data_IF_572053018520
#
_entry.id   IF_572053018520
#
_cell.length_a   1.000
_cell.length_b   1.000
_cell.length_c   1.000
_cell.angle_alpha   90.00
_cell.angle_beta   90.00
_cell.angle_gamma   90.00
#
_symmetry.space_group_name_H-M   'P 1'
#
loop_
_entity.id
_entity.type
_entity.pdbx_description
1 polymer ?
#
# COMPACT_ATOMS: atom_id res chain seq x y z
N UNK A 1 -38.02 -12.07 42.75
CA UNK A 1 -37.87 -10.58 41.02
C UNK A 1 -36.80 -9.91 41.66
N UNK A 2 -36.25 -8.93 42.45
CA UNK A 2 -36.07 -8.01 42.76
C UNK A 2 -33.97 -8.59 42.53
N UNK A 3 -33.64 -10.27 42.64
CA UNK A 3 -32.32 -10.47 42.94
C UNK A 3 -31.62 -10.67 41.14
N UNK A 4 -33.36 -10.77 40.23
CA UNK A 4 -33.30 -11.36 38.25
C UNK A 4 -32.96 -9.53 37.90
N UNK A 5 -33.39 -8.71 38.44
CA UNK A 5 -33.61 -7.04 37.68
C UNK A 5 -31.91 -6.73 38.00
N UNK A 6 -31.52 -6.70 39.13
CA UNK A 6 -30.32 -6.83 39.49
C UNK A 6 -28.77 -7.19 38.63
N UNK A 7 -29.43 -8.28 38.49
CA UNK A 7 -28.26 -9.20 37.71
C UNK A 7 -28.22 -9.00 36.06
N UNK A 8 -29.62 -8.15 35.68
CA UNK A 8 -29.84 -7.95 34.22
C UNK A 8 -29.16 -6.89 34.70
N UNK A 9 -29.35 -5.31 34.81
CA UNK A 9 -28.57 -4.25 34.98
C UNK A 9 -27.07 -4.82 35.57
N UNK A 10 -26.79 -5.38 36.07
CA UNK A 10 -25.48 -5.92 35.92
C UNK A 10 -24.75 -6.04 34.77
N UNK A 11 -25.37 -6.85 34.01
CA UNK A 11 -25.43 -7.37 32.69
C UNK A 11 -25.10 -6.10 31.52
N UNK A 12 -26.42 -5.07 31.67
CA UNK A 12 -26.08 -4.01 30.84
C UNK A 12 -24.95 -2.87 31.30
N UNK A 13 -24.22 -2.88 32.49
CA UNK A 13 -23.03 -2.12 32.85
C UNK A 13 -21.87 -2.45 32.12
N UNK A 14 -22.13 -4.20 32.56
CA UNK A 14 -20.98 -4.79 31.58
C UNK A 14 -20.57 -4.73 30.35
N UNK A 15 -21.57 -4.37 29.53
CA UNK A 15 -21.91 -4.60 28.02
C UNK A 15 -21.63 -3.19 27.72
N UNK A 16 -22.04 -2.15 28.79
CA UNK A 16 -21.69 -0.56 28.72
C UNK A 16 -20.21 -0.68 28.53
N UNK A 17 -19.83 -1.12 29.72
CA UNK A 17 -18.14 -0.86 29.86
C UNK A 17 -17.17 -1.61 28.61
N UNK A 18 -17.60 -2.75 28.60
CA UNK A 18 -17.19 -3.31 27.22
C UNK A 18 -16.78 -2.23 26.10
N UNK A 19 -18.23 -1.97 25.44
CA UNK A 19 -18.29 -1.01 24.45
C UNK A 19 -17.25 0.35 24.37
N UNK A 20 -17.49 0.59 25.76
CA UNK A 20 -16.46 2.02 26.10
C UNK A 20 -15.30 1.45 26.10
N UNK A 21 -14.43 0.36 26.28
CA UNK A 21 -12.96 0.28 26.11
C UNK A 21 -12.70 -0.37 24.65
N UNK A 22 -13.71 -0.60 23.92
CA UNK A 22 -13.42 -0.98 22.44
C UNK A 22 -13.72 0.53 21.73
N UNK A 23 -14.61 0.98 22.11
CA UNK A 23 -14.30 2.27 21.25
C UNK A 23 -12.89 3.56 21.61
N UNK A 24 -12.87 2.94 23.14
CA UNK A 24 -11.65 4.28 23.30
C UNK A 24 -10.08 3.33 22.48
N UNK A 25 -10.10 2.36 23.23
CA UNK A 25 -9.07 1.06 22.53
C UNK A 25 -8.78 1.65 20.76
N UNK A 26 -10.34 1.61 20.30
CA UNK A 26 -10.03 2.34 18.57
C UNK A 26 -9.94 3.43 18.26
N UNK A 27 -10.05 4.43 19.20
CA UNK A 27 -9.72 6.09 19.12
C UNK A 27 -8.79 6.40 19.26
N UNK A 28 -7.94 6.06 20.13
CA UNK A 28 -6.48 6.20 20.64
C UNK A 28 -5.21 5.11 20.04
N UNK A 29 -5.88 4.13 19.52
CA UNK A 29 -4.64 3.43 18.96
C UNK A 29 -3.91 4.02 18.21
N UNK A 30 -2.70 3.28 18.42
CA UNK A 30 -0.91 4.17 18.37
C UNK A 30 -1.17 4.23 16.61
N UNK A 31 -1.57 3.81 15.64
CA UNK A 31 -2.32 4.43 14.17
C UNK A 31 -2.91 5.36 13.89
N UNK A 32 -3.95 5.81 14.92
CA UNK A 32 -4.45 7.19 14.88
C UNK A 32 -3.69 8.50 15.84
N UNK A 33 -2.11 8.19 16.03
CA UNK A 33 -1.32 9.39 17.24
C UNK A 33 -1.27 10.47 16.22
N UNK A 34 -1.19 11.46 16.52
CA UNK A 34 -0.73 12.25 15.73
C UNK A 34 1.30 12.37 15.30
N UNK A 35 1.46 12.19 14.07
CA UNK A 35 3.11 12.06 13.72
C UNK A 35 3.03 10.00 13.51
N UNK A 36 1.50 9.25 13.66
CA UNK A 36 1.82 8.44 13.01
C UNK A 36 2.37 8.34 11.70
N UNK A 37 3.05 7.40 11.02
CA UNK A 37 3.97 7.00 9.67
C UNK A 37 3.38 6.27 9.39
N UNK A 38 2.54 5.72 8.34
CA UNK A 38 2.17 4.32 7.82
C UNK A 38 3.17 3.60 7.64
N UNK A 39 2.79 2.49 7.23
CA UNK A 39 3.70 1.55 6.62
C UNK A 39 4.51 1.38 5.01
N UNK A 40 5.92 1.55 5.98
CA UNK A 40 7.00 1.32 4.11
C UNK A 40 6.33 0.75 2.83
N UNK A 41 6.09 0.85 2.10
CA UNK A 41 6.03 0.23 0.69
C UNK A 41 6.53 -1.01 0.66
N UNK A 42 6.01 -2.23 0.88
CA UNK A 42 6.50 -3.49 0.51
C UNK A 42 7.24 -3.60 -0.67
N UNK A 43 7.89 -4.55 -1.28
CA UNK A 43 8.38 -4.80 -2.72
C UNK A 43 7.55 -5.34 -3.07
N UNK A 44 6.55 -5.00 -4.39
CA UNK A 44 5.69 -5.96 -5.01
C UNK A 44 6.08 -7.28 -5.69
N UNK A 45 5.53 -8.35 -6.05
CA UNK A 45 6.27 -9.22 -6.97
C UNK A 45 6.84 -8.86 -8.43
N UNK A 46 7.89 -9.13 -8.90
CA UNK A 46 8.55 -8.88 -10.11
C UNK A 46 7.61 -8.87 -11.71
N UNK A 47 6.46 -10.01 -11.32
CA UNK A 47 5.64 -10.23 -12.26
C UNK A 47 4.20 -9.56 -12.49
N UNK A 48 4.07 -8.41 -11.51
CA UNK A 48 3.10 -7.46 -11.65
C UNK A 48 3.63 -5.63 -12.66
N UNK A 49 4.54 -6.16 -12.40
CA UNK A 49 5.46 -4.98 -13.71
C UNK A 49 5.58 -5.72 -15.24
N UNK A 50 6.19 -6.92 -14.73
CA UNK A 50 6.32 -7.40 -16.64
C UNK A 50 4.97 -7.75 -17.21
N UNK A 51 3.43 -7.97 -16.05
CA UNK A 51 2.61 -8.39 -16.74
C UNK A 51 1.94 -6.95 -17.38
N UNK A 52 2.10 -5.73 -16.28
CA UNK A 52 1.81 -4.56 -17.39
C UNK A 52 2.24 -4.00 -18.14
N UNK A 53 3.40 -4.10 -18.45
CA UNK A 53 4.51 -3.57 -19.63
C UNK A 53 3.70 -4.62 -20.78
N UNK A 54 3.69 -5.93 -20.39
CA UNK A 54 3.19 -6.78 -22.00
C UNK A 54 1.69 -6.27 -21.78
N UNK A 55 0.69 -6.02 -21.59
CA UNK A 55 -0.64 -5.66 -21.96
C UNK A 55 -0.79 -4.42 -22.26
N UNK A 56 0.20 -3.34 -22.12
CA UNK A 56 -0.09 -2.32 -22.55
C UNK A 56 0.95 -1.88 -23.68
N UNK A 57 1.86 -2.84 -24.41
CA UNK A 57 2.34 -2.91 -25.09
C UNK A 57 2.44 -1.33 -25.64
N UNK A 58 2.06 -1.70 -27.37
CA UNK A 58 2.76 -0.25 -27.92
C UNK A 58 1.47 0.69 -28.14
N UNK A 59 0.79 0.52 -27.13
CA UNK A 59 -0.33 1.51 -26.33
C UNK A 59 -1.47 1.84 -27.92
N UNK A 60 -1.62 0.88 -29.04
CA UNK A 60 -2.41 1.15 -30.06
C UNK A 60 -4.07 0.81 -29.40
N UNK A 61 -3.99 0.03 -28.27
CA UNK A 61 -5.70 -0.51 -27.67
C UNK A 61 -6.35 0.61 -27.29
N UNK A 62 -7.57 0.76 -27.38
CA UNK A 62 -8.15 1.77 -27.24
C UNK A 62 -8.12 1.79 -25.70
N UNK A 63 -8.88 0.14 -25.13
CA UNK A 63 -8.09 0.20 -23.42
C UNK A 63 -7.59 0.78 -22.64
N UNK A 64 -6.21 1.41 -23.22
CA UNK A 64 -5.18 1.92 -21.95
C UNK A 64 -5.31 3.46 -22.88
N UNK A 65 -6.40 4.13 -23.55
CA UNK A 65 -6.54 5.65 -23.98
C UNK A 65 -5.75 6.30 -23.08
N UNK A 66 -6.46 6.25 -21.91
CA UNK A 66 -6.01 7.32 -20.43
C UNK A 66 -5.11 7.20 -19.82
N UNK A 67 -4.52 6.24 -19.99
CA UNK A 67 -2.52 6.11 -19.74
C UNK A 67 -1.95 6.92 -20.83
N UNK A 68 -2.42 7.09 -22.00
CA UNK A 68 -1.21 7.56 -22.92
C UNK A 68 -0.51 8.68 -22.59
N UNK A 69 -1.39 10.18 -22.14
CA UNK A 69 -1.34 11.46 -21.63
C UNK A 69 -0.11 10.94 -19.71
N UNK A 70 -0.16 10.15 -19.45
CA UNK A 70 0.85 9.35 -18.33
C UNK A 70 1.77 9.10 -19.30
N UNK A 71 1.86 8.16 -19.92
CA UNK A 71 3.42 8.08 -21.21
C UNK A 71 4.21 9.40 -21.80
N UNK A 72 2.91 9.83 -22.15
CA UNK A 72 3.68 11.16 -22.61
C UNK A 72 4.54 12.05 -21.92
N UNK A 73 3.96 12.30 -20.58
CA UNK A 73 4.14 13.46 -19.33
C UNK A 73 5.69 12.40 -18.91
N UNK A 74 6.11 10.80 -18.61
CA UNK A 74 6.97 10.49 -18.08
C UNK A 74 8.19 10.21 -18.87
N UNK A 75 7.69 11.02 -20.40
CA UNK A 75 9.47 11.30 -21.35
C UNK A 75 10.01 12.15 -20.58
N UNK A 76 10.11 13.42 -20.15
CA UNK A 76 10.55 14.40 -19.29
C UNK A 76 11.65 13.49 -18.23
N UNK A 77 10.99 12.58 -18.09
CA UNK A 77 12.43 11.60 -16.69
C UNK A 77 12.86 10.94 -17.41
N UNK A 78 12.99 10.56 -18.65
CA UNK A 78 14.22 9.26 -19.45
C UNK A 78 15.23 9.64 -19.15
N UNK A 79 16.01 11.13 -19.61
CA UNK A 79 17.34 11.42 -19.26
C UNK A 79 17.85 10.84 -17.68
N UNK A 80 17.17 10.71 -16.56
CA UNK A 80 17.51 10.20 -15.43
C UNK A 80 16.88 8.85 -14.99
N UNK A 81 15.99 8.18 -16.14
CA UNK A 81 16.19 6.72 -16.02
C UNK A 81 16.81 5.84 -16.50
N UNK A 82 17.90 6.71 -17.61
CA UNK A 82 18.90 6.17 -18.76
C UNK A 82 20.11 6.45 -17.53
N UNK A 83 20.27 7.32 -17.04
CA UNK A 83 21.39 7.56 -16.38
C UNK A 83 21.65 6.17 -15.19
N UNK A 84 20.76 6.33 -14.51
CA UNK A 84 20.78 4.87 -13.77
C UNK A 84 20.46 3.51 -13.70
N UNK A 85 20.09 3.22 -15.12
CA UNK A 85 20.54 2.48 -16.02
C UNK A 85 21.72 2.00 -15.88
N UNK A 86 22.47 2.55 -16.72
CA UNK A 86 23.33 2.58 -17.09
C UNK A 86 24.77 2.66 -15.65
N UNK A 87 24.49 3.26 -15.12
CA UNK A 87 25.07 3.21 -13.24
C UNK A 87 24.79 1.99 -12.76
N UNK A 88 24.11 1.01 -13.09
CA UNK A 88 24.11 -0.41 -12.56
C UNK A 88 24.07 -1.44 -13.39
N UNK A 89 25.39 -0.76 -14.46
CA UNK A 89 25.53 -2.05 -15.70
C UNK A 89 26.17 -2.88 -14.90
N UNK A 90 26.15 -4.06 -15.16
CA UNK A 90 27.11 -5.34 -14.08
C UNK A 90 28.56 -5.90 -15.24
N UNK A 91 29.69 -5.46 -13.89
CA UNK A 91 30.54 -5.56 -14.27
C UNK A 91 31.09 -6.88 -15.48
N UNK A 92 32.31 -6.82 -15.88
CA UNK A 92 32.78 -8.00 -16.85
C UNK A 92 32.80 -9.20 -16.12
N UNK A 93 33.09 -9.10 -14.91
CA UNK A 93 33.28 -10.46 -13.82
C UNK A 93 31.33 -10.72 -13.32
N UNK A 94 30.55 -10.32 -13.70
CA UNK A 94 29.05 -10.44 -12.95
C UNK A 94 28.44 -11.28 -14.04
N UNK A 95 27.52 -12.50 -13.97
CA UNK A 95 26.67 -13.14 -15.14
C UNK A 95 25.35 -12.43 -14.86
N UNK A 96 25.39 -11.87 -14.26
CA UNK A 96 23.58 -11.60 -13.45
C UNK A 96 23.60 -10.64 -12.25
N UNK A 97 23.14 -9.26 -12.70
CA UNK A 97 23.33 -8.37 -12.09
C UNK A 97 21.33 -7.55 -11.00
N UNK A 98 20.95 -8.08 -9.87
CA UNK A 98 19.71 -7.58 -9.98
C UNK A 98 19.26 -6.17 -8.86
N UNK A 99 18.88 -5.66 -9.59
CA UNK A 99 18.64 -4.37 -9.51
C UNK A 99 16.95 -4.13 -8.81
N UNK A 100 17.00 -3.04 -7.61
CA UNK A 100 15.79 -3.02 -7.32
C UNK A 100 15.04 -1.81 -7.85
#
# INVERSE_FOLDING_TARGET
>A
MEKQNTRDIDKEIQDKAKKWIQLNSRKYSEKRRFGFVDQEKAMMPPEHLRKIIKDHGDMTSRKFRLDKRVYLGALKYIPHAILKLLENMPMPWEQIREVP
#
